data_IF_906975990430
#
_entry.id   IF_906975990430
#
_cell.length_a   1.000
_cell.length_b   1.000
_cell.length_c   1.000
_cell.angle_alpha   90.00
_cell.angle_beta   90.00
_cell.angle_gamma   90.00
#
_symmetry.space_group_name_H-M   'P 1'
#
loop_
_entity.id
_entity.type
_entity.pdbx_description
1 polymer ?
#
# COMPACT_ATOMS: atom_id res chain seq x y z
N UNK A 1 -19.13 -18.50 -6.54
CA UNK A 1 -19.18 -17.70 -5.16
C UNK A 1 -17.57 -18.61 -4.61
N UNK A 2 -16.80 -18.61 -4.93
CA UNK A 2 -15.72 -19.45 -4.65
C UNK A 2 -14.53 -18.30 -4.89
N UNK A 3 -13.96 -17.65 -3.95
CA UNK A 3 -13.02 -16.98 -4.23
C UNK A 3 -12.15 -15.85 -3.43
N UNK A 4 -13.24 -15.96 -2.08
CA UNK A 4 -13.06 -14.95 -0.62
C UNK A 4 -11.73 -15.38 0.18
N UNK A 5 -11.32 -16.59 0.06
CA UNK A 5 -10.91 -16.82 1.25
C UNK A 5 -9.18 -16.90 1.10
N UNK A 6 -8.51 -16.23 0.47
CA UNK A 6 -6.99 -16.35 0.32
C UNK A 6 -6.25 -15.12 -0.36
N UNK A 7 -6.75 -14.42 -0.61
CA UNK A 7 -6.75 -12.69 -1.38
C UNK A 7 -5.81 -12.47 -0.37
N UNK A 8 -4.55 -11.64 -0.37
CA UNK A 8 -4.29 -10.62 -0.35
C UNK A 8 -4.46 -9.45 -0.55
N UNK A 9 -5.40 -8.52 -0.61
CA UNK A 9 -6.29 -7.71 -0.36
C UNK A 9 -6.07 -6.00 -0.23
N UNK A 10 -4.96 -6.49 0.49
CA UNK A 10 -4.22 -4.51 1.23
C UNK A 10 -3.07 -4.60 0.71
N UNK A 11 -2.47 -3.52 0.14
CA UNK A 11 -1.26 -3.06 0.14
C UNK A 11 -0.68 -1.83 0.61
N UNK A 12 0.61 -2.05 1.40
CA UNK A 12 1.29 -0.88 2.67
C UNK A 12 2.36 -0.59 1.46
N UNK A 13 2.47 0.44 1.30
CA UNK A 13 3.98 1.48 0.62
C UNK A 13 4.27 2.82 1.06
N UNK A 14 5.27 3.13 0.81
CA UNK A 14 5.82 4.26 0.16
C UNK A 14 6.20 5.06 -0.94
N UNK A 15 5.93 5.97 -1.20
CA UNK A 15 6.37 6.71 -2.48
C UNK A 15 7.36 8.06 -2.05
N UNK A 16 9.06 8.03 -2.81
CA UNK A 16 9.76 8.76 -2.18
C UNK A 16 10.41 8.50 -1.44
N UNK A 17 11.48 9.44 -0.88
CA UNK A 17 12.08 9.21 0.69
C UNK A 17 11.19 9.51 1.82
N UNK A 18 11.74 8.34 2.61
CA UNK A 18 10.70 8.71 4.13
C UNK A 18 11.81 8.59 5.52
N UNK A 19 11.21 8.82 6.51
CA UNK A 19 12.14 8.89 7.51
C UNK A 19 12.11 7.35 8.02
N UNK A 20 13.20 6.56 9.01
CA UNK A 20 13.28 5.45 9.61
C UNK A 20 12.08 5.20 10.17
N UNK A 21 11.94 6.40 10.61
CA UNK A 21 10.62 5.95 11.70
C UNK A 21 9.33 5.79 10.82
N UNK A 22 9.01 6.24 10.23
CA UNK A 22 8.15 5.65 9.02
C UNK A 22 8.08 4.20 8.33
N UNK A 23 9.23 3.99 8.02
CA UNK A 23 9.41 2.73 7.64
C UNK A 23 9.33 1.35 8.68
N UNK A 24 9.70 1.96 9.74
CA UNK A 24 9.05 0.98 10.71
C UNK A 24 7.73 1.08 10.87
N UNK A 25 6.88 2.16 11.17
CA UNK A 25 5.42 2.23 10.91
C UNK A 25 5.02 1.69 9.69
N UNK A 26 5.42 1.40 8.73
CA UNK A 26 5.03 0.53 7.24
C UNK A 26 5.00 -0.83 7.96
N UNK A 27 6.64 -1.14 8.28
CA UNK A 27 6.78 -2.80 8.67
C UNK A 27 5.69 -3.34 9.66
N UNK A 28 5.47 -2.37 10.35
CA UNK A 28 4.34 -2.65 11.73
C UNK A 28 2.93 -2.81 11.10
N UNK A 29 2.60 -1.78 10.29
CA UNK A 29 1.41 -2.07 9.83
C UNK A 29 1.03 -2.95 8.58
N UNK A 30 1.96 -3.72 7.93
CA UNK A 30 2.32 -4.90 7.37
C UNK A 30 1.94 -6.13 8.16
N UNK A 31 2.59 -6.28 9.42
CA UNK A 31 1.90 -7.28 9.97
C UNK A 31 0.72 -7.02 11.11
N UNK A 32 0.37 -6.04 11.13
CA UNK A 32 -0.89 -5.98 11.65
C UNK A 32 -1.83 -6.03 10.83
N UNK A 33 -1.68 -6.51 9.46
CA UNK A 33 -2.69 -6.83 7.87
C UNK A 33 -2.47 -7.97 7.96
N UNK A 34 -1.37 -8.76 8.22
CA UNK A 34 -1.32 -10.15 8.07
C UNK A 34 -2.62 -11.08 8.05
N UNK A 35 -2.68 -12.05 7.87
CA UNK A 35 -2.56 -12.39 5.78
C UNK A 35 -2.30 -11.95 5.28
N UNK A 36 -3.70 -10.80 4.79
CA UNK A 36 -4.53 -10.41 3.91
C UNK A 36 -3.84 -9.31 3.10
N UNK A 37 -1.67 -9.35 3.56
CA UNK A 37 -1.50 -7.54 3.01
C UNK A 37 -0.04 -8.55 1.99
N UNK A 38 -0.13 -7.52 0.50
CA UNK A 38 1.36 -7.75 0.44
C UNK A 38 2.37 -7.81 0.46
N UNK A 39 3.42 -8.63 0.83
CA UNK A 39 4.40 -8.37 1.63
C UNK A 39 5.61 -8.78 0.59
N UNK A 40 5.58 -9.08 -0.53
CA UNK A 40 6.51 -9.46 -1.36
C UNK A 40 7.11 -8.21 -2.52
N UNK A 41 5.75 -7.11 -2.36
CA UNK A 41 6.15 -5.59 -2.93
C UNK A 41 7.12 -5.05 -2.17
N UNK A 42 8.05 -4.50 -2.61
CA UNK A 42 9.06 -3.75 -1.98
C UNK A 42 9.09 -2.46 -2.65
N UNK A 43 8.88 -1.43 -2.01
CA UNK A 43 9.58 -0.25 -2.79
C UNK A 43 10.85 0.01 -2.86
N UNK A 44 10.73 1.00 -4.01
CA UNK A 44 11.92 2.09 -3.85
C UNK A 44 12.07 3.60 -3.97
N UNK A 45 13.05 4.29 -3.48
CA UNK A 45 12.60 5.52 -3.43
C UNK A 45 12.46 6.80 -4.47
N UNK A 46 12.61 6.18 -5.59
CA UNK A 46 12.15 7.22 -6.78
C UNK A 46 10.90 6.44 -7.69
N UNK A 47 10.46 5.33 -6.46
CA UNK A 47 8.81 4.90 -7.78
C UNK A 47 7.98 5.92 -7.51
N UNK A 48 7.48 5.83 -8.52
CA UNK A 48 5.81 6.53 -8.75
C UNK A 48 4.90 5.86 -8.30
N UNK A 49 3.66 6.24 -7.81
CA UNK A 49 2.10 5.77 -7.52
C UNK A 49 2.06 4.84 -8.77
N UNK A 50 2.35 5.28 -10.05
CA UNK A 50 1.66 4.90 -11.19
C UNK A 50 2.04 3.40 -11.60
N UNK A 51 3.27 3.13 -10.83
CA UNK A 51 4.10 2.30 -10.85
C UNK A 51 2.73 0.76 -10.59
N UNK A 52 2.36 1.30 -9.39
CA UNK A 52 1.44 0.33 -8.37
C UNK A 52 0.32 -0.21 -9.36
N UNK A 53 -0.19 0.66 -10.34
CA UNK A 53 -1.65 0.60 -10.32
C UNK A 53 -1.83 -0.67 -11.53
N UNK A 54 -0.63 -1.29 -12.59
CA UNK A 54 -1.14 -2.69 -12.60
C UNK A 54 -0.49 -4.02 -11.89
N UNK A 55 -0.02 -3.68 -11.04
CA UNK A 55 -0.14 -4.76 -9.77
C UNK A 55 -0.89 -4.92 -8.98
N UNK A 56 -1.92 -3.55 -8.50
CA UNK A 56 -2.61 -3.61 -7.87
C UNK A 56 -4.47 -4.53 -8.66
N UNK A 57 -3.90 -4.13 -10.27
CA UNK A 57 -4.90 -5.01 -10.92
C UNK A 57 -4.29 -6.46 -10.94
N UNK A 58 -3.00 -6.72 -10.64
CA UNK A 58 -2.51 -7.80 -11.18
C UNK A 58 -2.84 -8.75 -10.43
N UNK A 59 -3.01 -8.42 -8.76
CA UNK A 59 -3.00 -9.33 -7.57
C UNK A 59 -4.35 -9.09 -7.43
N UNK A 60 -5.14 -8.41 -7.71
CA UNK A 60 -6.64 -8.17 -7.10
C UNK A 60 -6.63 -7.44 -5.63
N UNK A 61 -5.98 -6.30 -5.67
CA UNK A 61 -5.50 -5.68 -4.58
C UNK A 61 -6.84 -5.06 -4.00
N UNK A 62 -7.38 -4.62 -3.29
CA UNK A 62 -8.65 -3.78 -2.88
C UNK A 62 -8.38 -2.69 -2.18
N UNK A 63 -7.34 -2.47 -0.94
CA UNK A 63 -7.33 -1.15 -0.47
C UNK A 63 -5.80 -0.58 -0.43
N UNK A 64 -5.23 0.19 -0.80
CA UNK A 64 -3.69 1.01 -0.78
C UNK A 64 -3.54 1.90 0.14
N UNK A 65 -2.88 1.52 0.66
CA UNK A 65 -2.22 2.73 1.97
C UNK A 65 -0.59 3.21 1.59
N UNK A 66 -0.80 4.65 0.97
CA UNK A 66 0.46 5.10 0.94
C UNK A 66 1.02 6.40 1.81
N UNK A 67 2.38 5.95 2.54
CA UNK A 67 2.75 7.02 2.88
C UNK A 67 3.80 7.67 2.08
N UNK A 68 3.86 9.03 2.31
CA UNK A 68 4.23 10.11 1.60
C UNK A 68 5.16 11.29 2.56
N UNK A 69 6.22 11.28 2.38
CA UNK A 69 6.94 12.62 3.22
C UNK A 69 6.67 13.65 2.00
N UNK A 70 6.13 14.45 2.79
CA UNK A 70 6.15 16.34 1.85
C UNK A 70 6.59 17.41 3.02
N UNK A 71 7.49 18.21 2.73
CA UNK A 71 7.91 19.34 3.93
C UNK A 71 8.06 18.99 5.20
N UNK A 72 9.15 17.64 5.40
CA UNK A 72 9.02 17.04 6.60
C UNK A 72 7.37 16.45 7.35
N UNK A 73 6.45 16.52 6.76
CA UNK A 73 5.27 15.81 7.31
C UNK A 73 4.83 14.76 6.54
N UNK A 74 4.51 14.07 7.39
CA UNK A 74 4.30 12.35 6.59
C UNK A 74 2.35 12.62 6.35
N UNK A 75 2.32 12.05 5.54
CA UNK A 75 0.63 12.34 5.15
C UNK A 75 0.48 10.48 4.77
N UNK A 76 -0.65 10.20 4.99
CA UNK A 76 -1.34 8.87 4.58
C UNK A 76 -2.28 9.07 3.63
N UNK A 77 -2.03 8.30 2.57
CA UNK A 77 -3.39 8.04 1.33
C UNK A 77 -4.40 6.65 1.71
N UNK A 78 -5.25 6.74 1.73
CA UNK A 78 -5.83 5.39 1.56
C UNK A 78 -6.88 5.48 0.61
N UNK A 79 -6.85 4.79 -0.47
CA UNK A 79 -7.73 4.16 -1.53
C UNK A 79 -8.17 3.25 -1.81
N UNK A 80 -9.78 2.71 -2.22
CA UNK A 80 -10.10 1.53 -2.62
C UNK A 80 -10.05 1.61 -3.57
N UNK A 81 -9.66 0.66 -4.66
CA UNK A 81 -9.14 0.61 -5.74
C UNK A 81 -10.21 0.24 -6.40
N UNK A 82 -11.36 -1.00 -5.92
CA UNK A 82 -11.88 -1.40 -6.17
C UNK A 82 -13.28 -0.04 -6.58
N UNK A 83 -13.89 -0.38 -7.63
CA UNK A 83 -15.03 0.50 -8.56
C UNK A 83 -14.83 2.07 -8.71
N UNK A 84 -13.20 2.24 -7.99
CA UNK A 84 -12.81 3.72 -8.25
C UNK A 84 -13.32 4.46 -6.99
N UNK A 85 -13.12 3.83 -5.72
CA UNK A 85 -13.89 4.21 -4.65
C UNK A 85 -12.96 5.60 -3.99
N UNK A 86 -13.85 5.98 -2.95
CA UNK A 86 -13.34 7.25 -2.57
C UNK A 86 -11.27 6.92 -1.82
N UNK A 87 -10.84 7.80 -2.09
CA UNK A 87 -9.71 7.96 -1.71
C UNK A 87 -9.49 9.05 -0.44
N UNK A 88 -9.00 8.73 0.91
CA UNK A 88 -9.58 9.93 2.01
C UNK A 88 -7.93 10.12 2.26
#
# INVERSE_FOLDING_TARGET
MKELEENKNKLVIRIGKVTKNVKQLITDLRKVFEPHVALKIQEHNNDLIEKYIPIIHQFFLSHFFVFTEKNGEILLRISNYLHHGPTY
#
